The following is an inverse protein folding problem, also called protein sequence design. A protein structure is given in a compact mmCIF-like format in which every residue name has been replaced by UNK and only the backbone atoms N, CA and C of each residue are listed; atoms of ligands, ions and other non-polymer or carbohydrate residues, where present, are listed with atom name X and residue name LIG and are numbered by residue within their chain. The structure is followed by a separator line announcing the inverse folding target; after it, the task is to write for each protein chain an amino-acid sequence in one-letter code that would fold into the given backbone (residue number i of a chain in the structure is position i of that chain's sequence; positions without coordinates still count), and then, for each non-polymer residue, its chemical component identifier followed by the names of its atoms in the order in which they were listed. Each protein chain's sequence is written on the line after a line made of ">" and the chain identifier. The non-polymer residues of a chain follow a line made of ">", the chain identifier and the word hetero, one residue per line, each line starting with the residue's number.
data_IF_511067594450
#
_entry.id   IF_511067594450
#
_cell.length_a   1.000
_cell.length_b   1.000
_cell.length_c   1.000
_cell.angle_alpha   90.00
_cell.angle_beta   90.00
_cell.angle_gamma   90.00
#
_symmetry.space_group_name_H-M   'P 1'
#
loop_
_entity.id
_entity.type
_entity.pdbx_description
1 polymer ?
#
# COMPACT_ATOMS: atom_id res chain seq x y z
N UNK A 1 10.63 19.16 -4.59
CA UNK A 1 12.29 18.87 -5.04
C UNK A 1 11.49 19.64 -6.53
N UNK A 2 12.53 20.06 -6.82
CA UNK A 2 12.83 21.05 -8.22
C UNK A 2 14.22 21.05 -8.58
N UNK A 3 14.92 20.01 -8.65
CA UNK A 3 16.22 19.74 -9.44
C UNK A 3 15.66 18.74 -10.10
N UNK A 4 14.62 18.27 -10.53
CA UNK A 4 14.10 17.69 -11.50
C UNK A 4 13.06 17.56 -11.95
N UNK A 5 12.49 18.10 -12.80
CA UNK A 5 10.90 18.31 -13.85
C UNK A 5 10.40 17.48 -13.74
N UNK A 6 11.19 16.47 -14.61
CA UNK A 6 10.61 15.35 -15.45
C UNK A 6 9.93 14.82 -13.85
N UNK A 7 10.69 14.19 -13.24
CA UNK A 7 11.10 13.40 -11.75
C UNK A 7 9.45 13.78 -11.05
N UNK A 8 9.50 15.44 -10.97
CA UNK A 8 8.37 15.80 -10.27
C UNK A 8 7.18 15.70 -10.87
N UNK A 9 7.09 15.95 -12.12
CA UNK A 9 6.10 16.01 -13.17
C UNK A 9 5.56 14.42 -12.83
N UNK A 10 5.98 13.62 -13.25
CA UNK A 10 5.87 11.39 -13.07
C UNK A 10 5.19 11.18 -11.60
N UNK A 11 5.81 12.15 -10.44
CA UNK A 11 5.08 11.69 -8.88
C UNK A 11 4.12 12.80 -8.84
N UNK A 12 3.97 13.38 -9.47
CA UNK A 12 2.59 15.02 -9.27
C UNK A 12 1.09 13.83 -8.82
N UNK A 13 0.69 12.94 -9.67
CA UNK A 13 -0.60 12.58 -9.92
C UNK A 13 -0.73 11.08 -8.96
N UNK A 14 0.43 10.78 -8.50
CA UNK A 14 0.45 9.71 -7.51
C UNK A 14 0.50 10.66 -6.00
N UNK A 15 1.07 11.51 -5.66
CA UNK A 15 1.52 12.15 -4.41
C UNK A 15 -0.10 12.50 -4.61
N UNK A 16 -0.68 13.54 -5.61
CA UNK A 16 -2.04 13.85 -5.68
C UNK A 16 -3.40 12.65 -4.55
N UNK A 17 -3.11 11.78 -5.45
CA UNK A 17 -3.71 10.36 -5.46
C UNK A 17 -4.08 9.85 -4.03
N UNK A 18 -2.44 9.90 -3.14
CA UNK A 18 -2.49 9.01 -2.01
C UNK A 18 -2.80 10.51 -0.96
N UNK A 19 -2.51 11.70 -1.69
CA UNK A 19 -3.40 12.61 -0.29
C UNK A 19 -4.97 12.73 -0.09
N UNK A 20 -5.63 12.18 -1.25
CA UNK A 20 -6.95 12.46 -1.44
C UNK A 20 -7.64 11.39 -0.54
N UNK A 21 -6.96 10.04 -0.92
CA UNK A 21 -7.23 8.90 -0.27
C UNK A 21 -6.27 8.41 0.90
N UNK A 22 -5.92 9.14 1.95
CA UNK A 22 -5.02 9.18 2.77
C UNK A 22 -6.20 8.31 4.23
N UNK A 23 -7.12 8.83 4.42
CA UNK A 23 -8.32 8.34 5.47
C UNK A 23 -8.56 7.12 5.10
N UNK A 24 -8.84 7.00 4.22
CA UNK A 24 -9.08 5.42 3.34
C UNK A 24 -8.17 4.52 3.67
N UNK A 25 -7.08 4.47 3.43
CA UNK A 25 -5.60 3.92 3.03
C UNK A 25 -5.74 3.49 4.72
N UNK A 26 -5.06 4.79 5.55
CA UNK A 26 -5.10 4.29 7.91
C UNK A 26 -6.15 3.66 8.03
N UNK A 27 -7.82 3.78 7.01
CA UNK A 27 -8.87 3.23 7.83
C UNK A 27 -8.65 1.08 7.89
N UNK A 28 -8.33 1.36 6.33
CA UNK A 28 -8.11 -0.10 5.89
C UNK A 28 -6.88 -0.94 6.27
N UNK A 29 -5.85 0.08 6.74
CA UNK A 29 -4.38 -0.57 7.35
C UNK A 29 -5.00 -1.09 9.02
N UNK A 30 -5.84 -0.44 9.66
CA UNK A 30 -6.41 -0.46 11.31
C UNK A 30 -7.40 -1.59 11.16
N UNK A 31 -8.14 -1.16 10.55
CA UNK A 31 -9.27 -2.64 10.04
C UNK A 31 -8.71 -4.07 10.42
N UNK A 32 -7.61 -4.41 9.70
CA UNK A 32 -7.24 -5.77 9.70
C UNK A 32 -6.24 -6.08 11.30
N UNK A 33 -6.28 -5.12 12.22
CA UNK A 33 -5.87 -5.02 13.84
C UNK A 33 -6.76 -5.72 14.61
N UNK A 34 -5.53 -6.79 15.63
CA UNK A 34 -6.52 -7.45 16.21
C UNK A 34 -7.02 -8.79 16.03
N UNK A 35 -7.00 -9.29 14.71
CA UNK A 35 -7.21 -10.47 13.60
C UNK A 35 -5.85 -11.66 13.67
N UNK A 36 -6.07 -12.52 13.88
CA UNK A 36 -5.22 -13.77 13.42
C UNK A 36 -4.81 -13.58 12.35
N UNK A 37 -3.53 -13.73 11.95
CA UNK A 37 -3.13 -13.65 10.79
C UNK A 37 -2.32 -15.38 10.05
N UNK A 38 -2.93 -15.97 9.38
CA UNK A 38 -2.16 -17.08 8.87
C UNK A 38 -1.51 -16.50 7.46
N UNK A 39 0.20 -16.80 7.84
CA UNK A 39 1.12 -16.60 6.87
C UNK A 39 1.31 -17.75 6.09
N UNK A 40 0.51 -18.63 6.47
CA UNK A 40 1.10 -20.37 5.85
C UNK A 40 2.40 -20.81 6.39
N UNK A 41 3.26 -20.37 7.14
CA UNK A 41 4.31 -20.77 7.95
C UNK A 41 5.41 -20.20 9.00
N UNK A 42 6.17 -20.63 9.27
CA UNK A 42 7.16 -19.51 10.59
C UNK A 42 8.51 -19.29 9.63
N UNK A 43 9.33 -20.03 9.53
CA UNK A 43 10.91 -20.14 8.97
C UNK A 43 10.26 -20.03 7.37
N UNK A 44 9.64 -20.61 6.95
CA UNK A 44 9.54 -20.61 5.01
C UNK A 44 7.93 -19.97 5.26
N UNK A 45 7.28 -19.27 4.66
CA UNK A 45 5.49 -19.05 4.47
C UNK A 45 5.40 -18.77 3.65
N UNK A 46 3.99 -19.05 2.85
CA UNK A 46 3.58 -19.15 1.84
C UNK A 46 3.71 -17.59 1.49
N UNK A 47 4.40 -17.50 0.43
CA UNK A 47 4.21 -15.54 -0.47
C UNK A 47 2.89 -15.44 -0.63
N UNK A 48 2.08 -16.02 -1.47
CA UNK A 48 0.78 -15.01 -1.00
C UNK A 48 0.21 -14.96 -0.66
N UNK A 49 -0.26 -15.61 0.81
CA UNK A 49 -0.64 -15.85 2.03
C UNK A 49 0.10 -13.92 2.72
N UNK A 50 1.39 -14.47 2.85
CA UNK A 50 2.12 -13.15 3.39
C UNK A 50 1.73 -11.87 2.44
N UNK A 51 1.64 -12.26 0.99
CA UNK A 51 1.75 -10.54 0.80
C UNK A 51 0.46 -10.03 0.77
N UNK A 52 -0.74 -10.83 1.02
CA UNK A 52 -1.98 -10.35 0.76
C UNK A 52 -2.13 -9.75 2.23
N UNK A 53 -1.69 -10.01 3.54
CA UNK A 53 -1.53 -9.86 4.90
C UNK A 53 -0.64 -8.94 4.93
N UNK A 54 0.23 -8.57 4.33
CA UNK A 54 1.15 -7.05 4.29
C UNK A 54 0.84 -6.09 3.27
N UNK A 55 -0.22 -6.38 2.97
CA UNK A 55 -0.92 -5.45 1.53
C UNK A 55 -2.34 -5.52 1.65
N UNK A 56 -2.73 -4.95 3.12
CA UNK A 56 -4.33 -5.17 2.96
C UNK A 56 -5.03 -4.49 2.75
N UNK A 57 -4.68 -2.80 2.62
CA UNK A 57 -5.13 -1.83 1.65
C UNK A 57 -4.80 -1.69 0.50
N UNK A 58 -6.35 -1.99 -0.40
CA UNK A 58 -6.76 -2.14 -1.61
C UNK A 58 -6.12 -1.16 -2.10
N UNK A 59 -6.56 0.42 -1.63
CA UNK A 59 -6.76 1.51 -2.02
C UNK A 59 -5.53 1.81 -1.95
N UNK A 60 -4.28 1.53 -1.43
CA UNK A 60 -2.75 1.77 -1.25
C UNK A 60 -2.38 1.27 -2.53
N UNK A 61 -2.88 -0.27 -2.48
CA UNK A 61 -1.96 -1.42 -3.71
C UNK A 61 -2.54 -0.07 -5.20
N UNK A 62 -3.94 -0.12 -5.52
CA UNK A 62 -4.12 0.26 -6.43
C UNK A 62 -3.48 1.58 -7.02
N UNK A 63 -3.53 2.49 -5.86
CA UNK A 63 -2.09 3.47 -5.96
C UNK A 63 -0.80 3.22 -6.75
N UNK A 64 -0.12 2.47 -6.06
CA UNK A 64 1.49 1.99 -6.19
C UNK A 64 1.35 1.06 -7.44
N UNK A 65 0.07 0.04 -7.84
CA UNK A 65 0.45 -0.83 -9.28
C UNK A 65 -0.15 -0.01 -10.22
N UNK A 66 -0.72 1.58 -10.45
CA UNK A 66 -1.06 2.16 -11.55
C UNK A 66 0.08 3.12 -11.75
N UNK A 67 1.00 3.67 -10.90
CA UNK A 67 1.85 4.53 -11.13
C UNK A 67 2.87 3.89 -11.93
#
# INVERSE_FOLDING_TARGET
>A
QNDNTELKATFASLAETLTKNETAIVEELIAVQGKVADIGGYYYMNDDKAAAIMRPSQTLNQCIDSF
#
